data_IF_868966224730
#
_entry.id   IF_868966224730
#
_cell.length_a   1.000
_cell.length_b   1.000
_cell.length_c   1.000
_cell.angle_alpha   90.00
_cell.angle_beta   90.00
_cell.angle_gamma   90.00
#
_symmetry.space_group_name_H-M   'P 1'
#
loop_
_entity.id
_entity.type
_entity.pdbx_description
1 polymer ?
#
# COMPACT_ATOMS: atom_id res chain seq x y z
N UNK A 1 -7.34 15.24 14.21
CA UNK A 1 -6.34 15.59 15.61
C UNK A 1 -7.18 15.81 16.91
N UNK A 2 -7.99 15.98 17.25
CA UNK A 2 -8.74 16.34 18.37
C UNK A 2 -8.80 15.12 19.52
N UNK A 3 -9.34 13.86 18.71
CA UNK A 3 -9.83 12.68 19.61
C UNK A 3 -8.27 11.50 19.54
N UNK A 4 -7.34 12.03 19.48
CA UNK A 4 -6.15 10.97 19.50
C UNK A 4 -4.81 11.68 20.57
N UNK A 5 -4.68 11.21 21.77
CA UNK A 5 -3.87 11.72 22.87
C UNK A 5 -2.22 11.93 21.85
N UNK A 6 -2.43 13.59 22.56
CA UNK A 6 -0.73 13.80 21.54
C UNK A 6 0.12 13.09 21.33
N UNK A 7 0.46 12.78 22.63
CA UNK A 7 1.70 11.19 22.33
C UNK A 7 1.54 10.50 21.36
N UNK A 8 0.52 9.93 21.19
CA UNK A 8 0.13 8.58 19.82
C UNK A 8 0.08 10.07 18.83
N UNK A 9 -0.52 11.10 18.56
CA UNK A 9 -0.36 11.72 17.45
C UNK A 9 1.59 11.70 16.51
N UNK A 10 1.95 12.33 17.91
CA UNK A 10 3.60 12.86 17.82
C UNK A 10 4.45 11.23 17.00
N UNK A 11 4.01 10.24 17.53
CA UNK A 11 4.55 9.22 17.22
C UNK A 11 3.99 7.92 15.85
N UNK A 12 2.83 8.22 15.83
CA UNK A 12 2.01 7.89 14.10
C UNK A 12 2.26 8.93 13.00
N UNK A 13 2.44 10.11 13.34
CA UNK A 13 3.02 11.25 12.44
C UNK A 13 4.29 10.42 11.80
N UNK A 14 5.07 10.05 12.49
CA UNK A 14 6.29 9.51 12.36
C UNK A 14 5.93 8.37 11.04
N UNK A 15 5.06 7.31 11.31
CA UNK A 15 4.95 6.20 10.71
C UNK A 15 4.48 6.53 9.03
N UNK A 16 3.34 8.19 9.25
CA UNK A 16 2.76 8.37 7.98
C UNK A 16 3.72 9.05 6.64
N UNK A 17 4.04 8.71 5.90
CA UNK A 17 4.79 9.12 5.06
C UNK A 17 6.67 9.25 5.20
N UNK A 18 6.93 9.27 6.45
CA UNK A 18 8.54 9.17 6.41
C UNK A 18 8.89 7.43 6.84
N UNK A 19 8.06 6.33 6.90
CA UNK A 19 8.46 5.41 6.67
C UNK A 19 9.60 4.28 6.05
N UNK A 20 10.86 4.07 6.51
CA UNK A 20 11.62 3.53 5.74
C UNK A 20 11.36 2.20 4.76
N UNK A 21 12.26 2.15 4.09
CA UNK A 21 11.83 1.36 2.98
C UNK A 21 12.21 -0.01 3.45
N UNK A 22 11.52 -1.30 4.11
CA UNK A 22 11.58 -2.19 4.33
C UNK A 22 12.45 -3.06 3.94
N UNK A 23 12.61 -3.01 2.28
CA UNK A 23 13.64 -3.53 1.64
C UNK A 23 14.26 -3.11 1.13
N UNK A 24 15.73 -3.46 0.27
CA UNK A 24 16.13 -2.67 -0.85
C UNK A 24 16.48 -3.09 -2.06
N UNK A 25 17.02 -2.44 -2.52
CA UNK A 25 16.70 -2.42 -4.41
C UNK A 25 16.36 -3.85 -5.03
N UNK A 26 17.30 -4.57 -4.34
CA UNK A 26 17.33 -5.92 -4.86
C UNK A 26 16.37 -6.89 -4.72
N UNK A 27 15.78 -7.13 -3.49
CA UNK A 27 14.63 -7.63 -3.28
C UNK A 27 13.07 -6.99 -3.92
N UNK A 28 13.40 -5.77 -4.04
CA UNK A 28 12.47 -5.34 -4.82
C UNK A 28 12.02 -5.81 -6.17
N UNK A 29 13.29 -6.12 -6.77
CA UNK A 29 13.29 -6.14 -8.02
C UNK A 29 13.19 -8.02 -8.50
N UNK A 30 13.17 -8.36 -7.59
CA UNK A 30 12.63 -9.74 -7.27
C UNK A 30 11.52 -10.15 -7.02
N UNK A 31 11.21 -9.41 -6.55
CA UNK A 31 9.52 -9.55 -6.28
C UNK A 31 8.50 -9.14 -7.28
N UNK A 32 9.19 -7.78 -7.98
CA UNK A 32 8.62 -7.26 -9.08
C UNK A 32 8.45 -8.38 -9.95
N UNK A 33 9.53 -8.99 -10.81
CA UNK A 33 9.51 -10.01 -11.35
C UNK A 33 8.97 -11.09 -11.06
N UNK A 34 9.16 -11.47 -10.34
CA UNK A 34 8.07 -12.38 -9.60
C UNK A 34 6.54 -12.74 -10.28
N UNK A 35 6.11 -11.52 -9.76
CA UNK A 35 4.95 -10.99 -9.91
C UNK A 35 4.07 -11.00 -11.30
N UNK A 36 5.22 -10.18 -11.86
CA UNK A 36 5.03 -10.27 -13.19
C UNK A 36 5.13 -11.38 -14.40
N UNK A 37 5.78 -12.29 -13.53
CA UNK A 37 6.17 -13.57 -14.83
C UNK A 37 7.37 -13.43 -15.66
N UNK A 38 8.13 -11.84 -15.52
CA UNK A 38 9.63 -11.61 -16.60
C UNK A 38 10.42 -12.70 -15.96
N UNK A 39 11.51 -12.93 -16.67
CA UNK A 39 13.17 -13.25 -16.19
C UNK A 39 13.72 -12.02 -15.82
N UNK A 40 13.47 -10.72 -16.79
CA UNK A 40 14.27 -9.48 -16.11
C UNK A 40 13.22 -8.41 -16.30
N UNK A 41 12.93 -7.41 -15.20
CA UNK A 41 12.54 -6.32 -15.45
C UNK A 41 12.56 -5.14 -16.78
N UNK A 42 13.91 -5.33 -17.20
CA UNK A 42 14.20 -4.82 -18.32
C UNK A 42 13.59 -5.39 -19.51
N UNK A 43 12.47 -6.38 -19.38
CA UNK A 43 11.48 -6.47 -20.45
C UNK A 43 9.69 -5.64 -20.50
N UNK A 44 10.23 -5.13 -19.36
CA UNK A 44 8.75 -4.21 -18.86
C UNK A 44 8.94 -2.94 -19.45
N UNK A 45 10.26 -2.47 -18.40
CA UNK A 45 10.85 -0.90 -17.46
C UNK A 45 11.93 -0.85 -18.36
N UNK A 46 12.02 0.42 -18.95
CA UNK A 46 13.08 0.99 -19.38
C UNK A 46 14.28 1.29 -18.37
N UNK A 47 13.81 2.26 -17.65
CA UNK A 47 14.37 2.56 -16.01
C UNK A 47 13.66 2.18 -14.71
N UNK A 48 13.83 1.86 -13.50
CA UNK A 48 13.37 1.05 -12.51
C UNK A 48 14.47 1.62 -11.30
N UNK A 49 13.54 2.23 -10.35
CA UNK A 49 14.03 3.16 -9.46
C UNK A 49 14.37 2.28 -8.14
N UNK A 50 15.81 1.69 -7.73
CA UNK A 50 15.70 1.09 -6.99
C UNK A 50 15.60 1.67 -5.20
N UNK A 51 15.61 2.93 -4.86
CA UNK A 51 15.27 3.93 -4.22
C UNK A 51 13.71 4.17 -4.37
N UNK A 52 12.92 3.79 -3.49
CA UNK A 52 11.75 4.23 -2.89
C UNK A 52 11.26 5.45 -2.52
N UNK A 53 10.35 6.21 -3.68
CA UNK A 53 10.52 7.80 -3.33
C UNK A 53 9.21 8.03 -1.91
N UNK A 54 8.43 6.63 -1.69
CA UNK A 54 7.41 6.90 -1.23
C UNK A 54 6.98 6.22 -0.14
N UNK A 55 6.26 6.07 0.93
CA UNK A 55 5.45 4.77 1.90
C UNK A 55 4.61 5.40 1.17
N UNK A 56 3.65 3.90 1.20
CA UNK A 56 2.57 3.48 1.20
C UNK A 56 1.92 2.36 2.42
N UNK A 57 0.36 2.49 2.62
CA UNK A 57 -0.26 1.85 3.58
C UNK A 57 0.68 0.76 3.97
N UNK A 58 0.42 -0.29 3.02
CA UNK A 58 0.97 -1.73 3.18
C UNK A 58 2.63 -2.21 2.62
N UNK A 59 3.01 -0.85 1.77
CA UNK A 59 4.28 -1.21 0.64
C UNK A 59 5.19 0.40 0.81
N UNK A 60 5.78 -0.55 -0.55
CA UNK A 60 6.52 1.08 -0.60
C UNK A 60 6.62 1.46 -2.01
N UNK A 61 6.86 2.49 -3.17
CA UNK A 61 6.16 3.14 -3.81
C UNK A 61 7.55 3.54 -4.72
N UNK A 62 8.17 2.80 -6.12
CA UNK A 62 8.98 3.25 -6.81
C UNK A 62 8.87 3.88 -7.74
N UNK A 63 9.65 4.87 -8.81
CA UNK A 63 9.92 5.46 -9.90
C UNK A 63 10.36 4.54 -10.89
N UNK A 64 9.53 4.54 -11.91
CA UNK A 64 9.77 3.44 -13.05
C UNK A 64 9.50 4.23 -14.66
N UNK A 65 9.98 4.03 -15.57
CA UNK A 65 9.93 4.40 -16.92
C UNK A 65 9.32 3.18 -17.76
N UNK A 66 7.91 3.04 -18.15
CA UNK A 66 7.82 1.88 -19.14
C UNK A 66 8.81 1.56 -20.41
N UNK A 67 9.28 0.26 -20.92
CA UNK A 67 9.53 0.21 -22.23
C UNK A 67 8.55 0.86 -23.03
N UNK A 68 8.80 1.72 -24.00
CA UNK A 68 8.04 2.66 -24.71
C UNK A 68 7.56 3.95 -24.48
N UNK A 69 8.15 4.38 -23.10
CA UNK A 69 8.59 5.73 -22.70
C UNK A 69 6.96 5.49 -21.32
N UNK A 70 6.85 6.81 -20.70
CA UNK A 70 5.81 6.99 -19.95
C UNK A 70 6.27 6.14 -18.12
N UNK A 71 6.16 7.59 -17.69
CA UNK A 71 6.35 7.55 -15.87
C UNK A 71 5.96 6.59 -15.32
N UNK A 72 5.74 5.70 -14.27
CA UNK A 72 4.66 5.27 -13.61
C UNK A 72 5.48 5.14 -12.10
N UNK A 73 4.39 4.78 -11.28
CA UNK A 73 4.82 4.55 -9.65
C UNK A 73 4.01 3.44 -9.78
N UNK A 74 5.53 2.51 -9.57
CA UNK A 74 5.35 1.05 -8.97
C UNK A 74 5.12 0.95 -7.41
N UNK A 75 3.84 0.62 -7.05
CA UNK A 75 3.28 -0.21 -5.37
C UNK A 75 4.05 -1.15 -5.25
N UNK A 76 5.03 -1.39 -4.43
CA UNK A 76 5.34 -2.86 -4.19
C UNK A 76 4.90 -3.37 -2.70
N UNK A 77 4.08 -4.34 -2.54
CA UNK A 77 3.26 -4.53 -0.93
C UNK A 77 4.58 -5.22 -0.27
N UNK A 78 4.75 -4.75 1.10
CA UNK A 78 6.05 -5.55 2.05
C UNK A 78 5.76 -7.27 1.91
N UNK A 79 6.76 -7.76 1.70
CA UNK A 79 6.44 -9.21 2.31
C UNK A 79 6.02 -9.58 3.71
N UNK A 80 4.89 -10.75 3.58
CA UNK A 80 4.55 -11.03 4.96
C UNK A 80 3.66 -10.00 5.66
N UNK A 81 3.53 -8.75 5.22
CA UNK A 81 2.73 -7.78 5.86
C UNK A 81 1.07 -8.38 6.58
N UNK A 82 0.63 -8.95 5.56
CA UNK A 82 -0.54 -9.74 5.53
C UNK A 82 -0.38 -10.65 6.86
N UNK A 83 0.37 -11.34 7.07
CA UNK A 83 0.35 -12.42 7.77
C UNK A 83 0.84 -11.84 9.33
N UNK A 84 1.62 -10.21 9.79
CA UNK A 84 1.81 -9.76 10.79
C UNK A 84 0.75 -8.75 11.28
N UNK A 85 -0.16 -8.52 10.38
CA UNK A 85 -1.38 -8.03 10.55
C UNK A 85 -2.44 -8.84 11.26
N UNK A 86 -2.56 -10.55 10.35
CA UNK A 86 -3.46 -10.90 10.94
C UNK A 86 -3.35 -11.55 12.43
N UNK A 87 -1.83 -11.36 12.41
CA UNK A 87 -1.34 -11.90 14.02
C UNK A 87 -1.56 -11.03 15.10
N UNK A 88 -1.30 -9.26 14.86
CA UNK A 88 -1.37 -8.55 15.51
C UNK A 88 -2.85 -8.19 16.03
N UNK A 89 -3.95 -8.04 15.28
CA UNK A 89 -5.68 -8.43 15.07
C UNK A 89 -5.51 -9.38 16.33
N UNK A 90 -5.48 -10.47 16.41
CA UNK A 90 -5.39 -11.96 16.77
C UNK A 90 -5.08 -11.23 18.42
N UNK A 91 -4.11 -10.84 18.63
CA UNK A 91 -3.36 -10.25 19.96
C UNK A 91 -4.53 -9.69 20.55
N UNK A 92 -4.27 -8.79 19.60
CA UNK A 92 -5.30 -7.83 20.25
C UNK A 92 -7.39 -7.86 20.51
N UNK A 93 -7.05 -8.88 19.59
CA UNK A 93 -9.00 -8.85 19.71
C UNK A 93 -8.85 -10.44 21.30
N UNK A 94 -8.15 -10.92 21.27
CA UNK A 94 -8.00 -11.76 22.55
C UNK A 94 -7.46 -11.49 23.90
N UNK A 95 -6.49 -9.80 24.14
CA UNK A 95 -6.65 -9.49 25.08
C UNK A 95 -7.71 -8.06 25.37
N UNK A 96 -8.62 -7.59 24.05
CA UNK A 96 -10.04 -7.24 24.38
C UNK A 96 -11.39 -7.95 24.92
N UNK A 97 -11.05 -9.21 24.23
CA UNK A 97 -12.03 -10.09 24.97
C UNK A 97 -11.64 -10.52 26.48
N UNK A 98 -10.72 -10.69 26.98
CA UNK A 98 -10.34 -10.32 27.96
C UNK A 98 -10.72 -9.10 29.40
N UNK A 99 -10.25 -8.01 28.44
CA UNK A 99 -10.67 -6.69 29.54
C UNK A 99 -11.13 -5.58 28.98
N UNK A 100 -11.78 -5.49 27.70
CA UNK A 100 -12.62 -4.62 26.61
C UNK A 100 -13.70 -5.19 25.54
N UNK A 101 -14.36 -5.96 25.79
CA UNK A 101 -15.32 -6.71 25.36
C UNK A 101 -16.24 -5.64 24.32
N UNK A 102 -16.65 -4.55 24.87
CA UNK A 102 -17.44 -3.49 23.96
C UNK A 102 -16.33 -2.96 22.56
N UNK A 103 -14.76 -3.23 22.65
CA UNK A 103 -14.08 -2.89 21.68
C UNK A 103 -14.32 -4.05 20.15
N UNK A 104 -14.74 -5.34 20.50
CA UNK A 104 -14.44 -6.04 19.81
C UNK A 104 -14.77 -6.14 18.45
N UNK A 105 -16.50 -5.60 18.34
CA UNK A 105 -17.27 -5.61 17.30
C UNK A 105 -16.57 -4.33 16.26
N UNK A 106 -15.67 -3.35 16.40
CA UNK A 106 -15.01 -2.22 16.09
C UNK A 106 -14.17 -2.61 15.45
N UNK A 107 -12.93 -3.58 16.23
CA UNK A 107 -11.77 -4.42 15.73
C UNK A 107 -12.09 -5.23 14.71
N UNK A 108 -13.07 -6.40 14.66
CA UNK A 108 -13.90 -6.74 14.01
C UNK A 108 -13.99 -6.55 12.02
N UNK A 109 -14.61 -4.93 12.11
CA UNK A 109 -15.02 -4.34 11.30
C UNK A 109 -13.93 -3.62 11.00
N UNK A 110 -12.76 -3.13 11.60
CA UNK A 110 -11.46 -2.68 11.17
C UNK A 110 -10.60 -3.63 10.39
N UNK A 111 -10.34 -4.87 11.01
CA UNK A 111 -9.81 -6.07 10.36
C UNK A 111 -10.60 -5.94 9.27
N UNK A 112 -11.70 -6.47 8.92
CA UNK A 112 -12.40 -6.75 7.84
C UNK A 112 -11.80 -5.58 6.52
N UNK A 113 -12.22 -4.21 6.80
CA UNK A 113 -11.65 -3.32 5.78
C UNK A 113 -10.20 -3.49 5.74
N UNK A 114 -9.43 -3.87 6.23
CA UNK A 114 -7.88 -3.43 6.47
C UNK A 114 -7.32 -5.15 5.15
N UNK A 115 -8.01 -5.79 5.36
CA UNK A 115 -7.88 -6.93 4.52
C UNK A 115 -8.23 -6.68 2.87
N UNK A 116 -8.74 -6.12 3.15
CA UNK A 116 -9.18 -5.55 2.06
C UNK A 116 -7.68 -4.37 1.15
N UNK A 117 -6.94 -4.09 1.95
CA UNK A 117 -5.83 -3.36 1.86
C UNK A 117 -4.72 -4.11 0.71
N UNK A 118 -4.72 -5.72 1.38
CA UNK A 118 -3.30 -6.55 0.71
C UNK A 118 -4.24 -7.15 -0.66
N UNK A 119 -4.96 -6.54 -1.36
CA UNK A 119 -5.62 -7.16 -2.47
C UNK A 119 -5.00 -5.99 -3.25
N UNK A 120 -4.32 -5.47 -4.23
CA UNK A 120 -3.82 -4.80 -5.05
C UNK A 120 -4.72 -4.36 -6.46
N UNK A 121 -5.16 -5.55 -7.15
CA UNK A 121 -5.72 -6.04 -8.11
C UNK A 121 -7.43 -5.08 -8.13
N UNK A 122 -7.74 -5.60 -6.93
CA UNK A 122 -9.12 -4.88 -6.15
C UNK A 122 -8.61 -3.62 -6.43
N UNK A 123 -7.83 -3.00 -5.86
CA UNK A 123 -7.60 -1.40 -5.85
C UNK A 123 -7.38 -0.81 -7.12
N UNK A 124 -6.80 -1.81 -7.84
CA UNK A 124 -6.34 -0.85 -9.16
C UNK A 124 -7.69 -0.65 -10.53
N UNK A 125 -8.80 -2.14 -10.24
CA UNK A 125 -9.85 -2.03 -10.30
C UNK A 125 -10.61 -0.90 -10.74
N UNK A 126 -10.79 -0.57 -8.74
CA UNK A 126 -11.36 0.73 -8.57
C UNK A 126 -11.26 2.36 -8.84
N UNK A 127 -9.43 2.38 -8.70
CA UNK A 127 -8.81 3.06 -9.53
C UNK A 127 -9.25 2.99 -11.24
N UNK A 128 -9.18 2.48 -12.41
CA UNK A 128 -9.63 2.40 -13.08
C UNK A 128 -10.99 2.70 -13.37
N UNK A 129 -12.23 2.17 -12.45
CA UNK A 129 -13.35 3.02 -12.74
C UNK A 129 -13.31 4.47 -12.31
N UNK A 130 -12.54 4.65 -11.47
CA UNK A 130 -12.60 6.81 -10.84
C UNK A 130 -11.80 7.03 -12.21
N UNK A 131 -10.97 6.47 -12.78
CA UNK A 131 -9.92 7.06 -13.87
C UNK A 131 -11.45 7.44 -15.62
N UNK A 132 -11.95 6.13 -15.60
CA UNK A 132 -12.95 6.12 -16.80
C UNK A 132 -14.09 7.74 -16.20
N UNK A 133 -14.55 7.53 -14.81
CA UNK A 133 -15.44 8.61 -14.44
C UNK A 133 -15.23 10.02 -14.45
N UNK A 134 -13.53 10.32 -14.37
CA UNK A 134 -12.56 11.25 -14.03
C UNK A 134 -12.58 12.03 -16.11
N UNK A 135 -12.18 11.15 -17.09
CA UNK A 135 -11.94 11.00 -18.28
C UNK A 135 -13.85 11.81 -18.57
N UNK A 136 -14.72 11.73 -18.14
CA UNK A 136 -15.66 12.68 -19.12
C UNK A 136 -15.87 14.11 -17.98
N UNK A 137 -15.04 14.39 -16.75
CA UNK A 137 -15.25 15.21 -16.26
C UNK A 137 -14.72 16.49 -17.07
N UNK A 138 -15.01 17.77 -16.79
CA UNK A 138 -14.80 18.89 -17.39
C UNK A 138 -13.12 19.57 -16.93
N UNK A 139 -12.96 19.47 -15.64
CA UNK A 139 -12.11 19.69 -14.82
C UNK A 139 -10.84 18.93 -14.94
N UNK A 140 -11.14 17.38 -15.08
CA UNK A 140 -9.87 16.19 -14.45
C UNK A 140 -9.81 15.75 -16.03
N UNK A 141 -10.62 15.49 -16.58
CA UNK A 141 -10.46 14.68 -17.53
C UNK A 141 -9.44 14.96 -18.98
N UNK A 142 -8.12 15.52 -18.51
CA UNK A 142 -7.44 15.99 -19.40
C UNK A 142 -5.82 16.26 -18.54
N UNK A 143 -6.07 15.46 -17.05
CA UNK A 143 -5.49 15.44 -16.01
C UNK A 143 -4.58 13.84 -15.66
N UNK A 144 -5.80 12.92 -15.70
CA UNK A 144 -5.99 11.74 -15.48
C UNK A 144 -5.75 11.06 -16.74
N UNK A 145 -4.72 10.13 -16.85
CA UNK A 145 -4.14 9.26 -18.19
C UNK A 145 -3.75 8.29 -17.55
#
# INVERSE_FOLDING_TARGET
>A
DEFVPPAYMRELKRLQGNAPPQRGGTEVRDMVRGELGVQSLSEVFEEFDDEAFGAASVGQVHRAVLRGGGEVAVKVKHPRVEDYFRSDMKIIKDFCSLAMRQHLPALREIEKQFMSEFDFTREAANMRRVADMLNSHPKWGRRVR
#
